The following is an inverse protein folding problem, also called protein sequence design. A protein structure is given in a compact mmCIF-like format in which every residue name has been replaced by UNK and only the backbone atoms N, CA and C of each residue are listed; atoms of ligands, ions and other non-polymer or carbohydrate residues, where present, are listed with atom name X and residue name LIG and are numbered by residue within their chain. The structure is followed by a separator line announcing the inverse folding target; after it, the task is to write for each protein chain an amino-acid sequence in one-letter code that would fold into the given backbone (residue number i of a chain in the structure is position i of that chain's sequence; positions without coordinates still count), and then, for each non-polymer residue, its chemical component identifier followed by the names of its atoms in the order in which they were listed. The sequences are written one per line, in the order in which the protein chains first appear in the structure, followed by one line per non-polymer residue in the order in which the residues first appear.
data_IF_179163784444
#
_entry.id   IF_179163784444
#
_cell.length_a   1.000
_cell.length_b   1.000
_cell.length_c   1.000
_cell.angle_alpha   90.00
_cell.angle_beta   90.00
_cell.angle_gamma   90.00
#
_symmetry.space_group_name_H-M   'P 1'
#
loop_
_entity.id
_entity.type
_entity.pdbx_description
1 polymer ?
#
# COMPACT_ATOMS: atom_id res chain seq x y z
N UNK A 1 43.99 -66.14 31.75
CA UNK A 1 42.75 -66.04 31.29
C UNK A 1 42.50 -64.19 32.19
N UNK A 2 42.67 -63.98 33.54
CA UNK A 2 42.37 -63.04 34.02
C UNK A 2 42.86 -61.77 33.12
N UNK A 3 43.90 -61.49 32.49
CA UNK A 3 43.93 -60.20 31.66
C UNK A 3 43.19 -59.91 30.66
N UNK A 4 42.77 -60.91 29.78
CA UNK A 4 41.83 -61.24 28.53
C UNK A 4 40.55 -60.79 28.97
N UNK A 5 39.84 -60.51 30.27
CA UNK A 5 38.88 -59.99 30.92
C UNK A 5 38.50 -58.91 30.75
N UNK A 6 39.69 -58.06 31.59
CA UNK A 6 40.27 -56.73 31.82
C UNK A 6 40.09 -56.18 30.48
N UNK A 7 40.61 -56.08 29.54
CA UNK A 7 40.67 -56.04 28.14
C UNK A 7 39.49 -55.76 27.59
N UNK A 8 38.60 -56.54 27.14
CA UNK A 8 37.30 -57.30 27.03
C UNK A 8 36.62 -56.09 27.82
N UNK A 9 36.18 -55.77 29.25
CA UNK A 9 35.61 -54.65 29.90
C UNK A 9 36.41 -53.41 29.09
N UNK A 10 37.30 -52.83 28.98
CA UNK A 10 37.79 -51.65 28.91
C UNK A 10 37.32 -51.43 27.23
N UNK A 11 37.08 -51.90 26.01
CA UNK A 11 36.63 -52.38 25.08
C UNK A 11 35.40 -51.95 24.75
N UNK A 12 34.22 -52.60 26.10
CA UNK A 12 32.96 -52.64 26.19
C UNK A 12 32.73 -51.36 26.75
N UNK A 13 33.31 -50.74 28.10
CA UNK A 13 33.28 -49.36 28.01
C UNK A 13 33.31 -48.26 27.26
N UNK A 14 34.55 -48.27 26.36
CA UNK A 14 34.28 -47.21 25.66
C UNK A 14 34.03 -47.42 24.42
N UNK A 15 33.31 -48.57 23.95
CA UNK A 15 32.08 -48.96 23.15
C UNK A 15 30.91 -48.23 23.46
N UNK A 16 30.38 -48.47 24.87
CA UNK A 16 29.27 -47.68 25.30
C UNK A 16 29.31 -46.72 25.47
N UNK A 17 30.60 -45.68 25.55
CA UNK A 17 30.71 -44.27 25.66
C UNK A 17 30.68 -43.66 24.33
N UNK A 18 31.12 -43.91 23.23
CA UNK A 18 30.93 -43.91 22.00
C UNK A 18 29.29 -43.58 21.38
N UNK A 19 28.93 -45.17 21.78
CA UNK A 19 27.42 -45.25 21.65
C UNK A 19 26.32 -44.02 22.43
N UNK A 20 26.53 -43.78 22.92
CA UNK A 20 26.28 -43.30 24.57
C UNK A 20 26.10 -41.61 23.70
N UNK A 21 27.40 -41.09 23.40
CA UNK A 21 28.23 -39.61 22.65
C UNK A 21 27.39 -39.90 21.23
N UNK A 22 26.97 -40.71 20.31
CA UNK A 22 26.26 -41.06 19.40
C UNK A 22 24.58 -40.68 19.38
N UNK A 23 23.79 -41.31 20.04
CA UNK A 23 22.75 -40.82 20.20
C UNK A 23 22.24 -39.67 20.76
N UNK A 24 23.09 -39.33 22.12
CA UNK A 24 22.68 -37.83 22.36
C UNK A 24 23.22 -37.11 21.08
N UNK A 25 24.29 -36.80 20.25
CA UNK A 25 24.65 -35.80 19.73
C UNK A 25 23.59 -36.51 18.11
N UNK A 26 22.60 -37.29 17.85
CA UNK A 26 21.71 -37.69 16.81
C UNK A 26 20.27 -36.87 17.22
N UNK A 27 20.02 -36.90 18.77
CA UNK A 27 19.20 -35.86 19.41
C UNK A 27 19.02 -34.84 19.33
N UNK A 28 20.17 -34.38 19.69
CA UNK A 28 20.60 -32.72 19.31
C UNK A 28 19.88 -32.63 18.17
N UNK A 29 20.82 -33.54 17.08
CA UNK A 29 20.63 -32.93 15.04
C UNK A 29 19.13 -33.12 14.86
N UNK A 30 18.50 -33.76 16.10
CA UNK A 30 16.83 -34.28 15.71
C UNK A 30 15.91 -32.75 15.91
N UNK A 31 16.00 -32.23 17.38
CA UNK A 31 15.88 -31.26 17.71
C UNK A 31 16.04 -30.14 17.08
N UNK A 32 17.32 -29.79 16.56
CA UNK A 32 17.86 -29.00 15.64
C UNK A 32 16.73 -28.67 14.66
N UNK A 33 16.57 -29.91 13.53
CA UNK A 33 16.24 -30.23 12.63
C UNK A 33 14.57 -29.25 12.46
N UNK A 34 13.75 -29.90 14.04
CA UNK A 34 12.82 -29.58 14.68
C UNK A 34 12.28 -28.05 14.75
N UNK A 35 13.40 -27.49 15.24
CA UNK A 35 13.19 -26.24 15.43
C UNK A 35 13.17 -25.52 13.91
N UNK A 36 14.58 -25.65 13.67
CA UNK A 36 14.74 -24.98 11.79
C UNK A 36 13.07 -25.48 11.08
N UNK A 37 12.47 -26.23 11.08
CA UNK A 37 11.50 -26.67 10.13
C UNK A 37 10.31 -25.75 11.00
N UNK A 38 10.05 -25.58 12.43
CA UNK A 38 9.42 -24.75 12.90
C UNK A 38 9.59 -23.07 12.86
N UNK A 39 10.87 -22.74 12.62
CA UNK A 39 11.11 -21.75 12.26
C UNK A 39 11.04 -21.45 10.81
N UNK A 40 11.16 -21.87 9.89
CA UNK A 40 10.87 -21.99 8.41
C UNK A 40 9.08 -22.10 8.20
N UNK A 41 8.77 -22.59 8.82
CA UNK A 41 6.52 -22.83 8.89
C UNK A 41 6.36 -20.99 9.39
N UNK A 42 7.10 -20.62 10.46
CA UNK A 42 7.18 -19.87 11.03
C UNK A 42 7.01 -18.41 10.06
N UNK A 43 8.55 -18.51 9.38
CA UNK A 43 8.99 -17.07 8.57
C UNK A 43 7.90 -17.56 7.19
N UNK A 44 7.32 -18.88 6.69
CA UNK A 44 6.17 -18.70 5.89
C UNK A 44 5.09 -18.41 6.26
N UNK A 45 4.51 -18.53 6.81
CA UNK A 45 3.29 -17.75 8.38
C UNK A 45 3.73 -16.47 8.29
N UNK A 46 4.79 -15.88 8.55
CA UNK A 46 4.92 -14.56 8.57
C UNK A 46 4.76 -13.94 7.47
N UNK A 47 5.54 -14.64 5.83
CA UNK A 47 5.59 -14.35 4.56
C UNK A 47 4.09 -13.93 4.15
N UNK A 48 3.16 -15.09 4.32
CA UNK A 48 1.77 -15.39 3.84
C UNK A 48 0.79 -14.23 4.63
N UNK A 49 1.26 -13.83 5.33
CA UNK A 49 0.25 -12.51 6.21
C UNK A 49 0.82 -11.55 5.65
N UNK A 50 2.27 -11.35 5.24
CA UNK A 50 2.76 -10.10 4.41
C UNK A 50 2.16 -9.76 3.30
N UNK A 51 2.14 -11.40 2.47
CA UNK A 51 1.23 -11.46 1.48
C UNK A 51 0.03 -10.84 1.07
N UNK A 52 -0.84 -11.35 2.43
CA UNK A 52 -2.18 -10.96 2.29
C UNK A 52 -2.09 -10.11 2.85
N UNK A 53 -1.64 -9.56 3.73
CA UNK A 53 -2.00 -7.56 4.03
C UNK A 53 -0.90 -6.47 3.23
N UNK A 54 -0.29 -7.28 2.09
CA UNK A 54 0.26 -6.54 0.82
C UNK A 54 -0.94 -6.85 -0.44
N UNK A 55 -1.10 -7.41 -0.15
CA UNK A 55 -2.18 -8.27 -1.52
C UNK A 55 -3.34 -7.43 -1.84
N UNK A 56 -3.90 -6.56 -1.05
CA UNK A 56 -4.87 -5.96 -1.16
C UNK A 56 -4.78 -4.77 -1.61
N UNK A 57 -4.20 -4.23 -2.00
CA UNK A 57 -3.62 -2.52 -2.55
C UNK A 57 -2.79 -2.84 -3.72
N UNK A 58 -2.94 -2.66 -4.65
CA UNK A 58 -2.24 -2.17 -5.84
C UNK A 58 -0.78 -2.74 -6.53
N UNK A 59 -0.21 -3.93 -5.57
CA UNK A 59 1.14 -4.42 -5.91
C UNK A 59 0.98 -5.53 -7.51
N UNK A 60 0.28 -5.60 -8.02
CA UNK A 60 -0.36 -6.74 -8.90
C UNK A 60 -1.26 -5.99 -10.10
N UNK A 61 -1.32 -4.52 -9.88
CA UNK A 61 -2.23 -3.99 -10.94
C UNK A 61 -1.35 -3.36 -12.17
N UNK A 62 -1.88 -3.81 -13.17
CA UNK A 62 -1.31 -3.44 -14.23
C UNK A 62 -1.14 -2.12 -14.68
N UNK A 63 0.06 -1.40 -15.21
CA UNK A 63 -0.19 0.23 -15.43
C UNK A 63 0.20 0.51 -16.68
N UNK A 64 -0.86 1.73 -17.23
CA UNK A 64 -0.02 2.19 -18.51
C UNK A 64 0.64 3.47 -18.00
N UNK A 65 1.43 3.94 -18.24
CA UNK A 65 2.55 5.02 -18.22
C UNK A 65 1.61 6.17 -19.79
N UNK A 66 1.66 7.39 -19.45
CA UNK A 66 1.51 8.21 -20.37
C UNK A 66 1.86 9.44 -20.04
N UNK A 67 2.12 10.46 -21.12
CA UNK A 67 2.86 11.46 -20.37
C UNK A 67 1.72 12.68 -20.58
N UNK A 68 1.89 13.91 -19.94
CA UNK A 68 0.57 14.79 -19.98
C UNK A 68 1.39 15.64 -21.12
N UNK A 69 0.32 16.32 -21.36
CA UNK A 69 0.08 17.41 -22.47
C UNK A 69 0.30 18.72 -21.66
N UNK A 70 0.80 19.78 -22.10
CA UNK A 70 0.96 20.92 -21.53
C UNK A 70 -0.06 21.95 -21.59
N UNK A 71 -0.63 22.30 -20.58
CA UNK A 71 -1.41 23.49 -20.70
C UNK A 71 -0.41 24.94 -20.20
N UNK A 72 0.48 24.97 -20.19
CA UNK A 72 1.47 26.21 -20.21
C UNK A 72 1.05 27.39 -20.87
N UNK A 73 0.65 28.76 -21.08
CA UNK A 73 0.50 29.40 -19.54
C UNK A 73 -0.80 28.71 -18.61
N UNK A 74 -1.69 28.64 -19.02
CA UNK A 74 -3.11 28.56 -18.14
C UNK A 74 -2.71 27.49 -17.04
N UNK A 75 -3.52 27.70 -16.03
CA UNK A 75 -3.06 27.05 -14.72
C UNK A 75 -4.35 26.47 -14.33
N UNK A 76 -5.14 25.64 -15.49
CA UNK A 76 -6.23 24.48 -15.27
C UNK A 76 -5.89 23.64 -14.69
N UNK A 77 -6.02 23.18 -13.40
CA UNK A 77 -6.48 21.91 -12.90
C UNK A 77 -6.88 20.70 -12.70
N UNK A 78 -8.34 21.11 -12.76
CA UNK A 78 -9.25 20.10 -13.00
C UNK A 78 -9.26 19.17 -14.17
N UNK A 79 -8.70 19.66 -15.36
CA UNK A 79 -8.99 18.50 -15.86
C UNK A 79 -7.21 18.78 -16.44
N UNK A 80 -6.71 17.42 -17.13
CA UNK A 80 -5.74 17.22 -17.89
C UNK A 80 -5.97 15.90 -19.31
N UNK A 81 -4.63 16.48 -20.22
CA UNK A 81 -5.00 15.76 -21.71
C UNK A 81 -3.45 14.56 -21.70
N UNK A 82 -4.07 13.75 -21.99
CA UNK A 82 -2.72 12.29 -21.96
C UNK A 82 -2.59 11.99 -23.68
N UNK A 83 -1.25 11.27 -24.06
CA UNK A 83 -0.99 10.85 -24.90
C UNK A 83 -1.32 9.84 -25.01
N UNK A 84 -2.44 8.84 -24.51
CA UNK A 84 -2.70 7.52 -24.42
C UNK A 84 -4.14 7.83 -24.62
N UNK A 85 -4.89 6.42 -25.33
CA UNK A 85 -6.29 6.64 -25.74
C UNK A 85 -6.76 5.31 -25.92
N UNK A 86 -7.84 5.14 -26.85
CA UNK A 86 -8.31 3.74 -27.30
C UNK A 86 -7.29 2.75 -28.17
N UNK A 87 -6.26 3.12 -28.39
CA UNK A 87 -4.97 2.32 -28.83
C UNK A 87 -3.81 1.53 -28.11
N UNK A 88 -4.30 2.59 -26.73
CA UNK A 88 -3.21 2.07 -25.63
C UNK A 88 -4.19 1.12 -24.72
N UNK A 89 -5.26 0.97 -24.94
CA UNK A 89 -6.30 0.49 -23.51
C UNK A 89 -7.19 1.06 -23.16
N UNK A 90 -6.96 2.39 -22.59
CA UNK A 90 -7.29 3.27 -22.25
C UNK A 90 -9.05 3.19 -21.86
N UNK A 91 -9.70 3.36 -21.08
CA UNK A 91 -11.16 3.55 -20.82
C UNK A 91 -11.94 4.54 -20.22
N UNK A 92 -13.00 4.52 -20.38
CA UNK A 92 -13.59 5.52 -19.31
C UNK A 92 -13.68 4.87 -17.98
N UNK A 93 -13.45 5.63 -17.21
CA UNK A 93 -13.59 5.49 -15.34
C UNK A 93 -12.16 4.77 -14.70
N UNK A 94 -11.21 4.77 -16.01
CA UNK A 94 -9.83 4.28 -15.20
C UNK A 94 -9.31 5.03 -14.62
N UNK A 95 -8.85 4.55 -13.10
CA UNK A 95 -8.01 5.80 -12.43
C UNK A 95 -6.91 5.91 -12.71
N UNK A 96 -6.56 7.23 -12.72
CA UNK A 96 -5.25 8.12 -13.03
C UNK A 96 -4.45 8.11 -11.20
N UNK A 97 -3.37 8.04 -11.67
CA UNK A 97 -2.34 8.45 -10.44
C UNK A 97 -0.53 8.96 -10.76
N UNK A 98 -0.58 9.61 -9.73
CA UNK A 98 0.77 10.14 -10.03
C UNK A 98 1.86 9.19 -8.97
N UNK A 99 3.00 8.26 -9.99
CA UNK A 99 3.42 7.52 -9.49
C UNK A 99 2.13 6.47 -9.59
N UNK A 100 2.37 5.21 -8.35
CA UNK A 100 1.55 4.02 -8.74
C UNK A 100 0.62 3.90 -7.19
N UNK A 101 0.85 4.87 -6.44
CA UNK A 101 -0.04 4.98 -5.25
C UNK A 101 -0.70 6.39 -4.83
N UNK A 102 -0.90 7.88 -5.51
CA UNK A 102 -1.19 8.56 -5.66
C UNK A 102 -2.32 9.18 -6.29
N UNK A 103 -3.56 9.59 -5.64
CA UNK A 103 -4.59 9.56 -6.59
C UNK A 103 -5.22 10.83 -7.36
N UNK A 104 -4.95 10.86 -8.81
CA UNK A 104 -4.87 12.06 -9.52
C UNK A 104 -5.97 12.28 -10.10
N UNK A 105 -6.67 11.35 -10.35
CA UNK A 105 -8.24 11.71 -11.00
C UNK A 105 -8.74 10.57 -11.66
N UNK A 106 -9.59 10.57 -12.65
CA UNK A 106 -10.24 9.51 -13.50
C UNK A 106 -11.02 9.86 -14.87
N UNK A 107 -10.55 9.23 -15.67
CA UNK A 107 -10.49 9.21 -17.07
C UNK A 107 -11.96 9.35 -17.95
N UNK A 108 -12.65 10.62 -18.21
CA UNK A 108 -13.46 10.92 -18.32
C UNK A 108 -14.10 11.06 -20.11
N UNK A 109 -12.81 11.12 -20.63
CA UNK A 109 -13.02 11.14 -22.43
C UNK A 109 -12.14 10.71 -22.70
N UNK A 110 -11.98 9.15 -23.64
CA UNK A 110 -11.07 8.87 -24.69
C UNK A 110 -11.42 8.94 -26.05
N UNK A 111 -10.25 9.16 -27.09
CA UNK A 111 -10.05 9.37 -27.94
C UNK A 111 -9.28 8.19 -28.40
N UNK A 112 -9.38 7.88 -29.47
CA UNK A 112 -8.08 6.91 -30.17
C UNK A 112 -6.64 7.15 -30.35
N UNK A 113 -6.04 7.83 -29.57
CA UNK A 113 -4.83 8.66 -29.23
C UNK A 113 -4.34 9.80 -28.13
N UNK A 114 -5.51 9.94 -27.59
CA UNK A 114 -5.18 10.55 -26.46
C UNK A 114 -6.59 10.63 -25.30
N UNK A 115 -6.65 10.66 -24.54
CA UNK A 115 -7.74 11.36 -23.37
C UNK A 115 -7.48 11.84 -22.62
N UNK A 116 -8.68 12.17 -21.89
CA UNK A 116 -8.84 13.19 -20.38
C UNK A 116 -8.94 12.85 -19.73
N UNK A 117 -8.28 13.34 -18.36
CA UNK A 117 -8.87 13.09 -17.18
C UNK A 117 -9.19 14.60 -15.85
N UNK A 118 -10.53 14.03 -15.41
CA UNK A 118 -10.83 14.98 -14.80
C UNK A 118 -9.98 15.03 -13.17
N UNK A 119 -9.42 15.63 -12.51
CA UNK A 119 -8.40 15.57 -11.30
C UNK A 119 -9.03 15.95 -10.35
N UNK A 120 -8.42 15.90 -9.19
CA UNK A 120 -9.38 15.76 -7.65
C UNK A 120 -9.14 17.59 -7.42
N UNK A 121 -8.50 18.27 -8.30
CA UNK A 121 -8.88 19.73 -8.36
C UNK A 121 -10.31 19.91 -9.01
N UNK A 122 -11.09 19.41 -9.24
CA UNK A 122 -12.70 19.80 -9.85
C UNK A 122 -13.51 19.67 -9.02
N UNK A 123 -13.83 21.32 -8.67
CA UNK A 123 -14.75 21.34 -7.61
C UNK A 123 -16.16 20.41 -7.18
N UNK A 124 -16.06 19.71 -8.66
CA UNK A 124 -17.35 19.49 -8.10
C UNK A 124 -17.26 18.11 -7.61
N UNK A 125 -16.10 17.17 -7.60
CA UNK A 125 -15.79 16.21 -7.14
C UNK A 125 -15.28 15.83 -5.58
N UNK A 126 -16.23 14.90 -5.10
CA UNK A 126 -16.18 14.65 -3.87
C UNK A 126 -15.85 13.04 -3.58
N UNK A 127 -15.15 12.50 -2.55
CA UNK A 127 -15.25 11.07 -2.34
C UNK A 127 -15.20 10.88 -0.88
N UNK A 128 -15.83 9.78 -0.94
CA UNK A 128 -15.49 9.00 0.93
C UNK A 128 -13.77 8.92 0.85
N UNK A 129 -13.43 9.29 1.77
CA UNK A 129 -11.60 8.93 2.50
C UNK A 129 -11.84 8.34 3.72
N UNK A 130 -10.55 7.87 4.16
CA UNK A 130 -10.19 7.59 5.50
C UNK A 130 -8.80 8.54 5.80
N UNK A 131 -8.66 8.76 7.22
CA UNK A 131 -7.55 9.77 7.66
C UNK A 131 -6.81 8.91 8.81
N UNK A 132 -5.57 8.88 8.70
CA UNK A 132 -4.66 8.36 9.54
C UNK A 132 -4.82 6.89 9.75
N UNK A 133 -4.05 6.24 10.86
CA UNK A 133 -3.85 5.20 11.15
C UNK A 133 -5.58 3.99 11.76
N UNK A 134 -6.09 5.43 12.49
CA UNK A 134 -7.14 4.73 13.00
C UNK A 134 -8.04 4.72 11.66
N UNK A 135 -8.01 5.21 10.45
CA UNK A 135 -8.92 4.60 9.40
C UNK A 135 -10.07 6.01 9.71
N UNK A 136 -10.25 7.11 10.15
CA UNK A 136 -11.16 8.04 10.83
C UNK A 136 -11.94 8.29 9.30
N UNK A 137 -13.00 8.03 9.34
CA UNK A 137 -13.95 8.37 7.91
C UNK A 137 -14.18 9.91 7.90
N UNK A 138 -14.21 10.28 6.56
CA UNK A 138 -14.73 11.38 6.02
C UNK A 138 -14.99 11.87 4.54
N UNK A 139 -14.95 12.65 4.64
CA UNK A 139 -15.47 13.22 3.05
C UNK A 139 -14.61 13.90 2.05
N UNK A 140 -13.88 13.58 1.49
CA UNK A 140 -13.05 14.88 0.01
C UNK A 140 -13.54 15.58 -0.22
N UNK A 141 -13.18 16.90 -0.41
CA UNK A 141 -14.05 17.62 -1.60
C UNK A 141 -12.63 18.56 -1.72
N UNK A 142 -13.24 17.89 -3.00
CA UNK A 142 -11.99 18.67 -4.20
C UNK A 142 -12.26 20.14 -4.31
N UNK A 143 -11.33 21.12 -5.09
CA UNK A 143 -11.18 22.30 -5.21
C UNK A 143 -9.86 23.01 -5.42
N UNK A 144 -10.12 24.00 -5.22
CA UNK A 144 -8.44 25.07 -5.13
C UNK A 144 -7.69 24.91 -3.91
N UNK A 145 -8.67 24.20 -2.98
CA UNK A 145 -8.29 24.26 -1.48
C UNK A 145 -8.58 23.33 -1.40
N UNK A 146 -8.36 22.41 -1.66
CA UNK A 146 -8.83 20.36 -1.14
C UNK A 146 -9.02 20.21 0.60
N UNK A 147 -9.82 19.85 0.62
CA UNK A 147 -9.90 19.51 2.09
C UNK A 147 -10.93 17.88 2.45
N UNK A 148 -10.64 17.60 3.87
CA UNK A 148 -11.67 16.97 3.99
C UNK A 148 -12.45 17.29 5.10
N UNK A 149 -13.72 17.13 4.87
CA UNK A 149 -15.16 17.89 5.93
C UNK A 149 -15.96 16.28 6.43
N UNK A 150 -16.91 16.54 6.86
CA UNK A 150 -17.54 15.77 7.55
C UNK A 150 -17.02 14.34 8.81
N UNK A 151 -15.81 15.53 9.52
CA UNK A 151 -15.29 14.62 10.41
C UNK A 151 -15.51 14.56 11.65
N UNK A 152 -15.96 13.44 12.11
CA UNK A 152 -16.31 13.49 13.76
C UNK A 152 -15.64 13.97 14.42
N UNK A 153 -16.19 15.47 15.25
CA UNK A 153 -15.62 16.25 16.12
C UNK A 153 -14.42 15.16 17.40
N UNK A 154 -15.27 14.78 18.24
CA UNK A 154 -14.36 13.43 18.97
C UNK A 154 -13.65 12.42 18.52
N UNK A 155 -13.12 12.10 16.84
CA UNK A 155 -12.33 11.42 16.32
C UNK A 155 -11.39 12.45 16.97
N UNK A 156 -9.60 11.72 17.06
CA UNK A 156 -8.56 12.36 17.01
C UNK A 156 -7.50 12.29 16.05
N UNK A 157 -7.46 13.42 14.84
CA UNK A 157 -6.92 13.66 14.21
C UNK A 157 -5.38 14.41 14.04
N UNK A 158 -4.52 14.53 13.64
CA UNK A 158 -2.90 15.07 13.62
C UNK A 158 -2.59 15.81 12.07
N UNK A 159 -2.08 16.60 12.39
CA UNK A 159 -1.29 17.51 10.99
C UNK A 159 -0.65 16.07 10.73
N UNK A 160 -0.40 16.09 9.57
CA UNK A 160 0.92 15.36 8.97
C UNK A 160 -0.23 13.76 8.88
N UNK A 161 -1.38 13.60 9.20
CA UNK A 161 -1.98 12.23 8.91
C UNK A 161 -2.39 12.36 7.03
N UNK A 162 -1.99 10.88 6.51
CA UNK A 162 -2.40 10.70 5.47
C UNK A 162 -3.78 10.39 5.21
N UNK A 163 -4.34 10.77 4.24
CA UNK A 163 -5.55 10.71 3.59
C UNK A 163 -5.46 9.69 2.37
N UNK A 164 -6.42 8.37 2.55
CA UNK A 164 -6.83 7.94 1.60
C UNK A 164 -7.97 7.54 0.70
N UNK A 165 -8.13 7.51 -0.31
CA UNK A 165 -9.51 6.75 -0.99
C UNK A 165 -10.12 5.76 -0.42
N UNK A 166 -11.32 5.93 0.08
CA UNK A 166 -11.88 4.72 0.81
C UNK A 166 -13.40 4.53 -0.39
N UNK A 167 -13.72 5.25 -1.07
CA UNK A 167 -14.41 5.13 -2.21
C UNK A 167 -15.00 3.57 -3.07
N UNK A 168 -15.86 2.87 -3.09
CA UNK A 168 -16.08 1.82 -3.79
C UNK A 168 -15.30 1.68 -5.69
N UNK A 169 -15.88 3.47 -6.05
CA UNK A 169 -15.25 3.34 -7.47
C UNK A 169 -13.88 3.63 -7.59
N UNK A 170 -12.83 3.22 -6.79
CA UNK A 170 -11.30 3.79 -7.01
C UNK A 170 -10.82 2.57 -6.17
N UNK A 171 -9.80 1.89 -6.71
CA UNK A 171 -8.80 0.63 -5.49
C UNK A 171 -8.66 1.79 -4.30
N UNK A 172 -8.91 0.63 -3.05
CA UNK A 172 -8.76 0.94 -1.79
C UNK A 172 -7.37 1.66 -1.69
N UNK A 173 -7.05 2.09 -1.01
CA UNK A 173 -5.55 3.20 -0.61
C UNK A 173 -5.24 3.98 -1.12
N UNK A 174 -5.42 4.34 -2.19
CA UNK A 174 -4.72 5.38 -2.77
C UNK A 174 -4.61 6.69 -2.16
N UNK A 175 -3.17 7.03 -2.21
CA UNK A 175 -3.24 8.32 -1.03
C UNK A 175 -3.74 9.48 -2.07
N UNK A 176 -4.04 10.48 -1.15
CA UNK A 176 -4.58 12.03 -1.68
C UNK A 176 -3.80 12.88 -0.88
N UNK A 177 -3.53 13.15 -0.37
CA UNK A 177 -2.90 13.66 0.66
C UNK A 177 -2.24 14.19 1.94
N UNK A 178 -2.22 15.33 2.87
CA UNK A 178 -1.38 15.21 4.05
C UNK A 178 -2.41 16.21 4.99
N UNK A 179 -2.64 15.57 6.16
CA UNK A 179 -3.36 16.70 6.61
C UNK A 179 -2.74 18.04 7.19
N UNK A 180 -2.94 19.65 6.61
CA UNK A 180 -1.91 20.48 6.77
C UNK A 180 -2.58 21.25 8.33
N UNK A 181 -3.54 21.47 8.08
CA UNK A 181 -4.40 22.36 9.17
C UNK A 181 -5.58 21.94 9.67
N UNK A 182 -6.51 21.98 10.68
CA UNK A 182 -7.40 21.36 11.26
C UNK A 182 -8.12 22.12 11.56
N UNK A 183 -9.89 22.70 11.12
CA UNK A 183 -10.55 23.76 11.28
C UNK A 183 -11.78 23.25 11.99
N UNK A 184 -11.57 23.60 13.20
CA UNK A 184 -12.79 23.07 14.52
C UNK A 184 -13.69 24.21 14.65
N UNK A 185 -15.14 24.15 13.86
CA UNK A 185 -16.05 24.99 14.19
C UNK A 185 -16.67 24.96 15.66
N UNK A 186 -17.12 25.61 16.81
CA UNK A 186 -17.54 25.82 18.02
C UNK A 186 -18.77 25.48 18.34
N UNK A 187 -20.15 25.59 17.52
CA UNK A 187 -21.19 24.90 17.45
C UNK A 187 -21.08 23.65 16.41
N UNK A 188 -20.44 23.41 15.75
CA UNK A 188 -20.87 21.72 14.66
C UNK A 188 -20.44 20.54 15.45
N UNK A 189 -20.59 19.62 15.24
CA UNK A 189 -20.62 18.01 15.07
C UNK A 189 -19.46 17.60 14.57
N UNK A 190 -19.27 18.61 13.48
CA UNK A 190 -18.33 17.90 12.57
C UNK A 190 -17.24 18.98 12.93
N UNK A 191 -15.77 18.54 12.21
CA UNK A 191 -14.86 19.50 11.86
C UNK A 191 -14.12 19.02 10.51
N UNK A 192 -13.38 20.25 10.37
CA UNK A 192 -12.69 19.82 8.52
C UNK A 192 -11.29 20.07 8.38
N UNK A 193 -10.54 19.26 7.74
CA UNK A 193 -8.96 19.31 7.61
C UNK A 193 -8.53 19.95 5.96
N UNK A 194 -8.20 21.04 6.11
CA UNK A 194 -7.03 21.33 5.09
C UNK A 194 -5.95 20.36 4.59
N UNK A 195 -6.13 20.08 3.58
CA UNK A 195 -5.07 19.26 2.98
C UNK A 195 -3.41 19.83 2.02
N UNK A 196 -2.41 18.91 2.41
CA UNK A 196 -1.26 19.74 1.45
C UNK A 196 -1.56 18.05 0.34
N UNK A 197 -1.28 18.72 -0.57
CA UNK A 197 -1.12 17.84 -2.09
C UNK A 197 -0.11 17.16 -2.58
N UNK A 198 0.34 16.20 -2.40
CA UNK A 198 1.85 15.90 -2.24
C UNK A 198 2.62 16.58 -4.01
N UNK A 199 1.56 16.44 -4.98
CA UNK A 199 1.94 17.22 -6.17
C UNK A 199 1.45 18.32 -6.51
N UNK A 200 2.04 18.59 -8.05
CA UNK A 200 1.06 20.38 -8.50
C UNK A 200 0.91 19.89 -10.11
N UNK A 201 -0.44 19.85 -10.25
CA UNK A 201 -1.03 19.44 -11.66
C UNK A 201 0.10 20.02 -12.79
N UNK A 202 0.33 21.52 -12.96
CA UNK A 202 1.00 22.64 -13.83
C UNK A 202 2.56 21.86 -14.14
N UNK A 203 3.43 20.53 -13.15
CA UNK A 203 4.57 19.90 -13.27
C UNK A 203 4.65 18.74 -13.74
N UNK A 204 2.72 18.01 -13.79
CA UNK A 204 3.16 16.77 -14.13
C UNK A 204 3.50 16.15 -15.34
N UNK A 205 4.65 15.13 -15.82
CA UNK A 205 5.23 15.46 -17.59
C UNK A 205 4.75 13.93 -17.51
N UNK A 206 4.54 13.15 -16.97
CA UNK A 206 4.21 11.90 -16.80
C UNK A 206 3.26 11.27 -15.64
N UNK A 207 1.97 10.82 -15.50
CA UNK A 207 1.30 9.66 -15.31
C UNK A 207 1.00 8.24 -15.37
N UNK A 208 0.70 7.36 -14.27
CA UNK A 208 -0.23 6.02 -14.30
C UNK A 208 -1.12 6.18 -14.29
N UNK A 209 -2.25 4.76 -15.20
CA UNK A 209 -3.49 4.89 -15.43
C UNK A 209 -3.57 3.22 -14.89
N UNK A 210 -4.18 3.01 -14.05
CA UNK A 210 -4.67 2.15 -13.52
C UNK A 210 -5.66 1.15 -14.07
N UNK A 211 -4.96 -0.37 -14.98
CA UNK A 211 -5.74 -1.41 -15.53
C UNK A 211 -6.75 -2.01 -14.75
N UNK A 212 -8.09 -1.44 -14.85
CA UNK A 212 -9.00 -2.27 -13.95
C UNK A 212 -9.20 -4.05 -14.72
N UNK A 213 -8.42 -5.31 -15.04
CA UNK A 213 -8.81 -6.21 -15.04
C UNK A 213 -10.56 -6.53 -15.06
#
# INVERSE_FOLDING_TARGET
MRRYFLIAIIIAIVAATYLADFFIKKERSFDEVLRLKQENENLRAQIQLLKFNGQNSILNTNFITAKVFSTYPFNIKNKITINAGEKQGIKKSMVATVGENILLGQVTDVFENFSVIQTIFDPAWQLPVRIGKEEINGLFKAGNEPKVILIEKEKQIQTDDIVYSASQEFPYGLKIGEVAEIKETAAGVFKEAVLKMPFNVGELREIKILMTN
#
